data_IF_342244403107
#
_entry.id   IF_342244403107
#
_cell.length_a   1.000
_cell.length_b   1.000
_cell.length_c   1.000
_cell.angle_alpha   90.00
_cell.angle_beta   90.00
_cell.angle_gamma   90.00
#
_symmetry.space_group_name_H-M   'P 1'
#
loop_
_entity.id
_entity.type
_entity.pdbx_description
1 polymer ?
#
# COMPACT_ATOMS: atom_id res chain seq x y z
N UNK A 1 6.79 37.37 -1.40
CA UNK A 1 5.16 36.70 -1.95
C UNK A 1 5.68 35.65 -3.16
N UNK A 2 5.82 34.31 -2.52
CA UNK A 2 5.91 33.28 -2.57
C UNK A 2 5.45 32.52 -3.99
N UNK A 3 5.63 32.64 -4.91
CA UNK A 3 5.25 32.28 -6.60
C UNK A 3 4.25 30.81 -6.35
N UNK A 4 2.93 30.85 -6.88
CA UNK A 4 2.73 29.46 -7.12
C UNK A 4 3.48 28.20 -7.62
N UNK A 5 4.63 28.58 -8.64
CA UNK A 5 5.84 27.48 -8.42
C UNK A 5 6.29 26.77 -7.31
N UNK A 6 6.47 27.65 -6.54
CA UNK A 6 7.16 27.46 -5.03
C UNK A 6 6.26 26.80 -4.18
N UNK A 7 4.93 26.51 -4.63
CA UNK A 7 4.00 25.74 -3.62
C UNK A 7 3.73 24.16 -4.18
N UNK A 8 4.44 23.99 -5.83
CA UNK A 8 4.02 23.10 -6.48
C UNK A 8 5.11 21.98 -5.74
N UNK A 9 6.47 22.39 -5.55
CA UNK A 9 7.65 21.75 -4.58
C UNK A 9 7.32 21.60 -3.29
N UNK A 10 6.60 21.88 -2.33
CA UNK A 10 6.66 21.26 -1.22
C UNK A 10 6.25 20.53 -0.69
N UNK A 11 6.93 19.37 -0.29
CA UNK A 11 6.12 18.20 0.39
C UNK A 11 5.29 18.24 1.00
N UNK A 12 4.20 17.52 0.47
CA UNK A 12 2.87 17.36 0.94
C UNK A 12 2.74 16.68 2.56
N UNK A 13 3.01 16.80 3.68
CA UNK A 13 2.43 15.77 5.11
C UNK A 13 1.19 15.73 5.14
N UNK A 14 0.77 14.58 5.20
CA UNK A 14 -0.47 14.02 6.02
C UNK A 14 -0.05 13.40 7.21
N UNK A 15 -0.92 13.52 8.52
CA UNK A 15 -0.82 13.26 9.70
C UNK A 15 -2.07 12.01 9.50
N UNK A 16 -1.74 10.54 9.82
CA UNK A 16 -2.61 9.60 9.65
C UNK A 16 -2.45 9.05 11.22
N UNK A 17 -3.99 8.45 11.42
CA UNK A 17 -3.78 7.67 13.61
C UNK A 17 -4.12 6.65 12.70
N UNK A 18 -3.28 5.39 13.51
CA UNK A 18 -3.18 3.88 13.31
C UNK A 18 -4.38 3.67 14.48
N UNK A 19 -4.71 2.25 14.12
CA UNK A 19 -5.73 1.84 14.53
C UNK A 19 -5.44 1.75 16.60
N UNK A 20 -4.45 1.87 16.88
CA UNK A 20 -4.11 2.15 18.38
C UNK A 20 -4.05 3.33 18.96
N UNK A 21 -4.12 4.72 17.95
CA UNK A 21 -4.04 6.18 18.29
C UNK A 21 -2.51 6.13 18.37
N UNK A 22 -1.90 5.68 17.41
CA UNK A 22 -0.39 6.08 17.20
C UNK A 22 -0.68 7.21 16.19
N UNK A 23 0.67 8.22 16.74
CA UNK A 23 0.35 9.07 15.22
C UNK A 23 1.17 8.85 14.20
N UNK A 24 1.28 8.75 12.77
CA UNK A 24 2.13 8.86 11.53
C UNK A 24 2.53 9.50 11.15
N UNK A 25 3.26 10.22 10.47
CA UNK A 25 3.34 11.18 9.19
C UNK A 25 3.95 10.62 8.17
N UNK A 26 2.84 11.26 7.07
CA UNK A 26 3.32 10.65 5.66
C UNK A 26 3.83 11.84 5.11
N UNK A 27 4.86 11.59 4.40
CA UNK A 27 5.69 12.82 2.95
C UNK A 27 5.53 12.45 1.80
N UNK A 28 4.73 12.97 1.24
CA UNK A 28 4.57 12.90 -0.19
C UNK A 28 5.26 14.43 -1.13
N UNK A 29 5.69 13.90 -2.54
CA UNK A 29 6.93 15.04 -3.00
C UNK A 29 6.09 14.54 -4.61
N UNK A 30 6.14 15.52 -5.31
CA UNK A 30 5.74 15.45 -6.91
C UNK A 30 7.57 15.43 -7.40
N UNK A 31 7.84 14.23 -8.31
CA UNK A 31 9.49 14.51 -8.63
C UNK A 31 8.75 15.18 -10.17
N UNK A 32 10.52 14.93 -10.73
CA UNK A 32 9.92 15.46 -12.51
C UNK A 32 9.41 14.04 -13.37
N UNK A 33 8.43 14.12 -14.27
CA UNK A 33 7.97 13.19 -14.93
C UNK A 33 7.05 12.39 -14.69
N UNK A 34 6.31 12.54 -13.07
CA UNK A 34 4.76 12.12 -12.86
C UNK A 34 6.23 10.91 -11.54
N UNK A 35 7.01 11.36 -11.42
CA UNK A 35 7.54 10.55 -10.28
C UNK A 35 6.99 11.00 -9.35
N UNK A 36 6.65 10.34 -8.14
CA UNK A 36 5.90 10.38 -6.64
C UNK A 36 6.92 9.67 -5.64
N UNK A 37 7.20 11.15 -5.23
CA UNK A 37 8.19 10.12 -3.76
C UNK A 37 7.17 9.65 -2.34
N UNK A 38 7.21 8.43 -1.53
CA UNK A 38 6.27 8.79 -0.23
C UNK A 38 7.06 7.85 0.95
N UNK A 39 7.10 8.53 1.94
CA UNK A 39 7.63 8.03 3.36
C UNK A 39 6.88 7.86 4.68
N UNK A 40 7.00 7.23 5.03
CA UNK A 40 5.82 7.31 6.53
C UNK A 40 6.93 6.70 7.42
N UNK A 41 6.88 8.01 8.77
CA UNK A 41 7.54 7.47 9.89
C UNK A 41 7.29 6.53 10.85
N UNK A 42 6.37 5.40 10.53
CA UNK A 42 5.63 4.37 10.85
C UNK A 42 6.89 2.98 11.19
N UNK A 43 6.87 2.53 12.33
CA UNK A 43 7.55 1.57 12.51
C UNK A 43 8.14 0.48 11.04
N UNK A 44 6.82 -0.09 10.86
CA UNK A 44 7.03 -0.75 9.73
C UNK A 44 7.70 -0.12 7.88
N UNK A 45 7.79 0.95 8.06
CA UNK A 45 8.59 1.63 6.86
C UNK A 45 9.56 1.60 7.04
N UNK A 46 10.24 2.09 8.59
CA UNK A 46 11.28 1.82 8.65
C UNK A 46 12.15 0.77 8.69
N UNK A 47 11.41 -0.77 8.54
CA UNK A 47 11.88 -1.83 8.66
C UNK A 47 11.94 -2.55 7.25
N UNK A 48 10.98 -2.23 6.67
CA UNK A 48 10.60 -3.19 5.35
C UNK A 48 10.47 -1.71 3.99
N UNK A 49 10.62 -0.35 4.19
CA UNK A 49 10.31 0.38 3.20
C UNK A 49 9.35 0.49 2.46
N UNK A 50 8.23 0.20 3.00
CA UNK A 50 6.76 -0.13 2.76
C UNK A 50 5.83 -0.32 3.93
N UNK A 51 4.68 0.68 4.23
CA UNK A 51 3.63 -0.08 5.06
C UNK A 51 2.81 -0.17 4.58
N UNK A 52 1.14 -0.29 4.92
CA UNK A 52 0.04 -0.35 4.90
C UNK A 52 -0.63 1.39 4.59
N UNK A 53 -0.30 1.82 5.12
CA UNK A 53 -0.41 3.30 4.98
C UNK A 53 -0.30 3.92 3.77
N UNK A 54 0.70 4.12 3.08
CA UNK A 54 1.39 4.00 1.79
C UNK A 54 0.48 3.38 0.69
N UNK A 55 0.59 2.22 1.04
CA UNK A 55 -0.60 1.54 0.20
C UNK A 55 -2.01 2.09 0.02
N UNK A 56 -2.65 2.45 1.18
CA UNK A 56 -4.17 2.97 1.32
C UNK A 56 -3.68 4.36 0.78
N UNK A 57 -3.27 4.93 1.00
CA UNK A 57 -3.38 6.49 0.46
C UNK A 57 -2.80 6.47 -1.15
N UNK A 58 -2.00 5.93 -1.15
CA UNK A 58 -1.79 5.98 -3.13
C UNK A 58 -2.67 4.93 -3.84
N UNK A 59 -3.61 4.09 -3.08
CA UNK A 59 -4.87 3.95 -3.60
C UNK A 59 -6.12 4.63 -3.37
N UNK A 60 -5.88 5.74 -2.80
CA UNK A 60 -6.73 7.27 -2.88
C UNK A 60 -7.49 6.79 -1.98
N UNK A 61 -7.42 5.88 -0.67
CA UNK A 61 -8.33 5.98 0.72
C UNK A 61 -7.86 6.89 1.83
N UNK A 62 -7.93 8.29 1.42
CA UNK A 62 -7.33 9.08 2.66
C UNK A 62 -8.46 8.90 3.51
N UNK A 63 -9.75 8.89 3.44
CA UNK A 63 -11.05 8.97 4.79
C UNK A 63 -10.23 7.71 5.58
N UNK A 64 -10.04 6.26 5.02
CA UNK A 64 -9.69 5.20 5.87
C UNK A 64 -8.33 5.41 6.63
N UNK A 65 -7.46 6.02 6.39
CA UNK A 65 -6.43 6.74 7.09
C UNK A 65 -6.31 8.08 7.94
N UNK A 66 -7.86 8.28 8.50
CA UNK A 66 -8.64 9.53 9.33
C UNK A 66 -8.34 10.94 8.32
N UNK A 67 -7.86 10.96 6.94
CA UNK A 67 -8.13 12.38 6.52
C UNK A 67 -9.05 12.53 5.91
N UNK A 68 -9.84 13.86 7.13
CA UNK A 68 -10.84 14.57 6.38
C UNK A 68 -10.73 15.85 5.60
N UNK A 69 -9.66 15.96 5.47
CA UNK A 69 -9.72 17.64 5.02
C UNK A 69 -9.40 17.94 3.61
N UNK A 70 -10.66 18.49 3.16
CA UNK A 70 -10.59 18.33 1.29
C UNK A 70 -9.58 19.00 0.58
N UNK A 71 -8.95 19.87 1.69
CA UNK A 71 -7.57 20.65 0.23
C UNK A 71 -6.63 19.94 0.62
N UNK A 72 -6.76 18.96 1.93
CA UNK A 72 -5.38 17.83 1.41
C UNK A 72 -5.84 16.77 0.37
N UNK A 73 -7.02 16.13 0.65
CA UNK A 73 -7.89 15.02 -0.27
C UNK A 73 -7.39 15.79 -1.69
N UNK A 74 -7.72 17.05 -2.17
CA UNK A 74 -7.67 17.35 -3.34
C UNK A 74 -6.00 17.38 -4.07
N UNK A 75 -4.67 18.09 -2.75
CA UNK A 75 -4.27 18.29 -3.57
C UNK A 75 -3.36 17.12 -3.68
N UNK A 76 -3.40 16.06 -2.54
CA UNK A 76 -3.04 14.91 -2.75
C UNK A 76 -3.23 14.00 -4.06
N UNK A 77 -4.73 14.14 -4.61
CA UNK A 77 -5.22 13.68 -5.69
C UNK A 77 -4.32 14.57 -7.03
N UNK A 78 -4.08 15.87 -6.96
CA UNK A 78 -3.23 16.25 -8.16
C UNK A 78 -1.70 15.86 -8.00
N UNK A 79 -1.22 15.54 -6.75
CA UNK A 79 0.09 14.43 -7.03
C UNK A 79 0.33 12.80 -7.45
N UNK A 80 -0.84 12.80 -6.93
CA UNK A 80 -0.89 10.95 -6.96
C UNK A 80 -1.84 10.33 -8.48
N UNK A 81 -2.76 10.81 -8.66
CA UNK A 81 -3.85 10.05 -9.42
C UNK A 81 -3.06 10.17 -10.96
N UNK A 82 -3.72 9.60 -11.24
CA UNK A 82 -2.91 8.67 -12.97
C UNK A 82 -1.65 8.42 -12.86
N UNK A 83 -0.84 8.33 -11.71
CA UNK A 83 0.34 8.45 -11.48
C UNK A 83 0.98 7.06 -11.52
N UNK A 84 2.11 6.25 -12.02
CA UNK A 84 2.58 4.94 -12.18
C UNK A 84 2.48 4.31 -10.88
N UNK A 85 2.58 5.18 -9.66
CA UNK A 85 2.53 5.40 -8.21
C UNK A 85 0.88 4.59 -8.11
N UNK A 86 0.32 5.27 -8.50
CA UNK A 86 -1.21 4.67 -8.09
C UNK A 86 -1.39 3.38 -8.61
N UNK A 87 -1.22 3.14 -9.86
CA UNK A 87 -1.10 2.00 -10.58
C UNK A 87 -0.70 0.97 -9.82
N UNK A 88 0.63 1.15 -9.59
CA UNK A 88 1.46 -0.35 -8.65
C UNK A 88 0.73 -0.20 -7.09
N UNK A 89 0.25 1.05 -6.29
CA UNK A 89 -0.66 0.79 -5.04
C UNK A 89 -1.92 -0.53 -5.40
N UNK A 90 -2.61 -0.01 -6.29
CA UNK A 90 -3.87 -1.30 -7.02
C UNK A 90 -3.19 -2.46 -7.14
N UNK A 91 -2.11 -2.87 -7.95
CA UNK A 91 -1.65 -4.25 -8.06
C UNK A 91 -1.07 -4.51 -6.29
N UNK A 92 -0.46 -4.07 -5.69
CA UNK A 92 -0.04 -4.28 -4.30
C UNK A 92 -0.97 -4.49 -3.56
N UNK A 93 -1.95 -3.68 -3.70
CA UNK A 93 -4.03 -4.32 -2.77
C UNK A 93 -4.19 -5.45 -3.01
N UNK A 94 -4.52 -4.92 -4.54
CA UNK A 94 -5.26 -6.49 -5.05
C UNK A 94 -4.24 -8.07 -4.87
N UNK A 95 -3.14 -8.05 -4.78
CA UNK A 95 -2.12 -9.42 -4.27
C UNK A 95 -2.16 -9.21 -2.98
N UNK A 96 -2.33 -8.37 -2.04
CA UNK A 96 -2.57 -8.86 -0.39
C UNK A 96 -3.70 -9.42 -0.28
N UNK A 97 -4.84 -8.63 -0.60
CA UNK A 97 -6.21 -9.17 -0.55
C UNK A 97 -6.16 -10.72 -1.36
N UNK A 98 -5.44 -10.86 -2.08
CA UNK A 98 -5.53 -12.65 -3.00
C UNK A 98 -4.60 -13.26 -1.80
N UNK A 99 -3.81 -13.21 -1.37
CA UNK A 99 -2.91 -13.65 -0.19
C UNK A 99 -4.03 -13.72 1.42
N UNK A 100 -4.43 -12.67 1.83
CA UNK A 100 -5.27 -12.84 2.78
C UNK A 100 -6.66 -13.62 2.69
N UNK A 101 -7.30 -13.91 1.60
CA UNK A 101 -8.24 -14.87 0.98
C UNK A 101 -8.02 -16.49 1.17
N UNK A 102 -6.69 -16.57 0.16
CA UNK A 102 -5.74 -17.99 0.66
C UNK A 102 -5.40 -18.92 1.90
N UNK A 103 -4.98 -17.30 2.83
CA UNK A 103 -4.60 -17.86 3.91
C UNK A 103 -6.20 -18.09 5.04
N UNK A 104 -7.23 -17.04 4.54
CA UNK A 104 -8.52 -17.82 5.49
C UNK A 104 -8.74 -19.20 5.43
N UNK A 105 -8.90 -19.70 3.64
CA UNK A 105 -9.12 -20.89 3.25
C UNK A 105 -8.08 -21.84 3.77
N UNK A 106 -6.60 -21.72 4.03
CA UNK A 106 -5.77 -22.72 4.59
C UNK A 106 -6.04 -22.49 6.08
N UNK A 107 -6.37 -21.72 6.73
CA UNK A 107 -6.76 -21.58 8.04
C UNK A 107 -7.85 -22.42 8.25
N UNK A 108 -8.96 -22.35 6.96
CA UNK A 108 -10.47 -22.57 7.84
C UNK A 108 -10.36 -24.85 7.41
N UNK A 109 -9.41 -24.88 6.76
CA UNK A 109 -9.01 -26.01 6.33
C UNK A 109 -8.31 -26.72 7.50
N UNK A 110 -7.78 -26.15 8.12
CA UNK A 110 -6.59 -26.65 9.13
C UNK A 110 -7.42 -26.98 10.36
N UNK A 111 -8.69 -26.17 10.44
CA UNK A 111 -9.56 -26.37 11.71
C UNK A 111 -10.65 -27.22 11.25
N UNK A 112 -10.77 -27.74 10.91
CA UNK A 112 -11.65 -29.15 9.98
C UNK A 112 -11.28 -30.59 10.46
N UNK A 113 -11.93 -31.51 11.01
CA UNK A 113 -11.51 -32.86 10.98
C UNK A 113 -10.81 -33.07 9.96
N UNK A 114 -9.87 -33.76 10.68
CA UNK A 114 -8.40 -34.77 9.63
C UNK A 114 -9.33 -35.98 8.99
N UNK A 115 -9.24 -35.46 7.84
CA UNK A 115 -9.79 -36.90 6.46
C UNK A 115 -8.87 -36.44 5.55
N UNK A 116 -8.69 -37.81 4.70
CA UNK A 116 -8.36 -37.87 3.66
C UNK A 116 -8.25 -36.57 2.09
N UNK A 117 -9.45 -36.23 1.98
CA UNK A 117 -9.97 -35.25 1.56
C UNK A 117 -9.78 -33.79 1.59
N UNK A 118 -9.41 -33.15 3.04
CA UNK A 118 -9.04 -32.43 3.87
C UNK A 118 -7.24 -32.07 3.63
N UNK A 119 -6.76 -33.59 3.81
CA UNK A 119 -5.15 -33.37 3.37
C UNK A 119 -5.11 -33.08 2.05
N UNK A 120 -5.82 -33.70 0.99
CA UNK A 120 -5.33 -33.41 -0.39
C UNK A 120 -5.68 -31.61 -1.14
N UNK A 121 -6.94 -31.48 0.12
CA UNK A 121 -7.60 -29.83 -0.34
C UNK A 121 -6.35 -29.37 0.05
N UNK A 122 -5.98 -29.62 1.60
CA UNK A 122 -4.74 -28.42 2.56
C UNK A 122 -3.81 -27.84 1.27
N UNK A 123 -3.08 -29.60 0.43
CA UNK A 123 -2.01 -29.50 0.09
C UNK A 123 -2.55 -28.54 -0.96
N UNK A 124 -3.64 -28.59 -1.86
CA UNK A 124 -3.69 -27.17 -3.21
C UNK A 124 -3.58 -26.50 -2.54
N UNK A 125 -4.43 -25.61 -1.29
CA UNK A 125 -4.50 -24.44 -1.16
C UNK A 125 -3.09 -23.87 -0.45
N UNK A 126 -2.32 -24.79 0.52
CA UNK A 126 -1.29 -24.53 0.60
C UNK A 126 0.13 -24.01 -0.85
N UNK A 127 -0.04 -24.58 -1.82
CA UNK A 127 0.26 -24.15 -3.14
C UNK A 127 -0.32 -22.81 -3.31
N UNK A 128 -1.96 -22.45 -3.81
CA UNK A 128 -2.20 -21.12 -4.08
C UNK A 128 -1.87 -20.01 -3.28
N UNK A 129 -1.73 -20.58 -1.87
CA UNK A 129 -1.46 -19.46 -1.03
C UNK A 129 0.50 -19.18 -1.13
N UNK A 130 1.26 -19.87 -1.36
CA UNK A 130 2.24 -19.95 -1.55
C UNK A 130 2.81 -19.06 -3.32
N UNK A 131 2.07 -19.49 -3.90
CA UNK A 131 1.73 -18.41 -5.21
C UNK A 131 1.63 -17.25 -5.29
N UNK A 132 0.54 -16.94 -4.73
CA UNK A 132 0.03 -15.50 -4.46
C UNK A 132 0.87 -14.99 -3.39
N UNK A 133 1.46 -15.52 -2.09
CA UNK A 133 2.22 -14.66 -1.79
C UNK A 133 3.59 -14.21 -2.48
N UNK A 134 4.10 -14.88 -3.76
CA UNK A 134 5.50 -14.83 -4.45
C UNK A 134 5.01 -13.50 -5.21
N UNK A 135 3.66 -13.23 -5.96
CA UNK A 135 3.13 -12.46 -6.99
C UNK A 135 2.73 -11.60 -5.76
N UNK A 136 2.43 -10.91 -4.52
CA UNK A 136 2.12 -10.11 -3.94
C UNK A 136 3.28 -9.37 -3.39
N UNK A 137 4.39 -10.12 -3.23
CA UNK A 137 5.70 -10.02 -3.04
C UNK A 137 6.34 -8.92 -4.00
N UNK A 138 6.11 -9.49 -5.60
CA UNK A 138 6.72 -8.91 -6.25
C UNK A 138 6.02 -7.71 -6.74
N UNK A 139 4.82 -7.32 -6.63
CA UNK A 139 4.17 -6.19 -6.94
C UNK A 139 4.73 -5.31 -5.11
N UNK A 140 4.57 -5.85 -4.24
CA UNK A 140 5.33 -4.85 -3.02
C UNK A 140 6.73 -4.29 -3.76
N UNK A 141 7.39 -4.94 -4.11
CA UNK A 141 8.59 -4.60 -4.97
C UNK A 141 8.46 -3.46 -5.70
N UNK A 142 7.66 -3.71 -6.80
CA UNK A 142 7.84 -2.59 -7.96
C UNK A 142 6.48 -1.09 -6.80
N UNK A 143 6.09 -1.37 -6.21
CA UNK A 143 5.21 -0.71 -5.39
C UNK A 143 6.67 0.57 -4.63
N UNK A 144 7.26 -0.23 -3.79
CA UNK A 144 8.42 0.53 -3.15
C UNK A 144 9.50 1.21 -4.22
N UNK A 145 9.63 0.47 -5.59
CA UNK A 145 10.58 1.30 -6.06
C UNK A 145 9.70 2.69 -6.44
N UNK A 146 8.69 2.12 -6.82
CA UNK A 146 7.52 3.69 -6.87
C UNK A 146 7.68 4.76 -6.07
N UNK A 147 7.35 4.32 -4.86
CA UNK A 147 7.42 4.82 -3.91
C UNK A 147 8.27 5.65 -3.60
N UNK A 148 9.94 5.24 -3.67
CA UNK A 148 10.91 5.48 -3.54
C UNK A 148 11.33 7.24 -5.00
N UNK A 149 10.24 7.42 -5.67
CA UNK A 149 10.13 8.23 -6.75
C UNK A 149 11.18 7.08 -8.13
N UNK A 150 11.47 5.75 -8.06
CA UNK A 150 11.92 5.47 -9.41
C UNK A 150 11.27 5.62 -10.84
N UNK A 151 11.55 5.95 -11.71
CA UNK A 151 10.92 6.08 -13.00
C UNK A 151 11.75 4.48 -13.90
N UNK A 152 10.43 3.92 -14.34
CA UNK A 152 11.09 2.89 -15.22
C UNK A 152 11.18 3.61 -16.62
#
# INVERSE_FOLDING_TARGET
MLTTHDLANQPLSLTITDDHGGVEVVSVRAGAQGAVSMSCTCRRYAAEGWCRHLVDLACMRLRDCGITDPDLDARFEEIVAGTPLESAAHDADLRLAIVRRHGADVAQILAAPETRDAMETLALSARDLAEATEAASDALRRFKRRAAGAID
#
